data_IF_934976002079
#
_entry.id   IF_934976002079
#
_cell.length_a   1.000
_cell.length_b   1.000
_cell.length_c   1.000
_cell.angle_alpha   90.00
_cell.angle_beta   90.00
_cell.angle_gamma   90.00
#
_symmetry.space_group_name_H-M   'P 1'
#
loop_
_entity.id
_entity.type
_entity.pdbx_description
1 polymer ?
#
# COMPACT_ATOMS: atom_id res chain seq x y z
N UNK A 1 9.95 -11.57 58.89
CA UNK A 1 9.83 -12.55 57.65
C UNK A 1 8.89 -12.30 56.74
N UNK A 2 8.56 -12.16 55.93
CA UNK A 2 7.66 -11.85 55.03
C UNK A 2 7.87 -10.83 53.99
N UNK A 3 9.16 -11.59 53.03
CA UNK A 3 9.43 -11.32 51.64
C UNK A 3 8.68 -11.77 50.52
N UNK A 4 7.18 -11.25 50.49
CA UNK A 4 6.98 -11.30 49.57
C UNK A 4 6.97 -10.18 48.50
N UNK A 5 8.19 -10.65 48.05
CA UNK A 5 8.68 -10.39 46.23
C UNK A 5 7.40 -10.93 45.75
N UNK A 6 6.50 -9.70 45.77
CA UNK A 6 5.50 -9.77 44.06
C UNK A 6 7.01 -8.98 43.13
N UNK A 7 7.32 -9.74 42.80
CA UNK A 7 7.91 -9.88 41.01
C UNK A 7 7.01 -9.26 40.59
N UNK A 8 6.73 -8.41 39.89
CA UNK A 8 5.80 -7.73 38.71
C UNK A 8 6.43 -8.51 38.05
N UNK A 9 6.18 -9.62 37.38
CA UNK A 9 6.70 -10.32 36.04
C UNK A 9 5.48 -8.99 35.20
N UNK A 10 5.80 -7.86 34.54
CA UNK A 10 6.10 -7.55 33.55
C UNK A 10 5.45 -8.40 32.60
N UNK A 11 4.15 -8.61 31.66
CA UNK A 11 4.08 -9.42 30.99
C UNK A 11 4.76 -9.21 30.05
N UNK A 12 5.84 -9.49 29.46
CA UNK A 12 6.44 -9.69 28.09
C UNK A 12 5.63 -10.14 27.13
N UNK A 13 5.82 -8.83 26.58
CA UNK A 13 4.51 -8.55 25.16
C UNK A 13 4.96 -10.19 24.73
N UNK A 14 4.10 -10.88 24.62
CA UNK A 14 4.46 -12.33 23.58
C UNK A 14 4.70 -11.85 22.16
N UNK A 15 4.97 -11.03 21.47
CA UNK A 15 4.78 -10.85 20.34
C UNK A 15 5.12 -9.43 19.96
N UNK A 16 6.04 -9.84 18.90
CA UNK A 16 7.28 -8.31 18.82
C UNK A 16 6.31 -7.33 18.04
N UNK A 17 5.31 -6.74 17.99
CA UNK A 17 4.88 -5.93 18.36
C UNK A 17 5.24 -4.49 17.04
N UNK A 18 6.63 -4.30 17.18
CA UNK A 18 7.51 -3.66 16.31
C UNK A 18 7.27 -4.50 14.56
N UNK A 19 7.46 -5.69 14.97
CA UNK A 19 7.23 -6.47 13.50
C UNK A 19 6.09 -6.29 12.76
N UNK A 20 5.01 -6.18 14.11
CA UNK A 20 3.47 -6.23 13.01
C UNK A 20 3.22 -4.72 12.64
N UNK A 21 3.95 -3.71 13.02
CA UNK A 21 3.77 -2.36 12.67
C UNK A 21 4.52 -2.49 11.21
N UNK A 22 5.29 -3.22 10.75
CA UNK A 22 6.87 -3.03 9.70
C UNK A 22 5.45 -3.80 8.35
N UNK A 23 5.06 -4.79 9.11
CA UNK A 23 3.82 -5.68 8.13
C UNK A 23 2.94 -4.79 7.74
N UNK A 24 2.04 -4.20 8.78
CA UNK A 24 0.86 -3.92 8.37
C UNK A 24 1.05 -2.47 7.45
N UNK A 25 2.25 -1.95 7.70
CA UNK A 25 3.04 -1.12 6.68
C UNK A 25 2.80 -1.19 5.27
N UNK A 26 3.50 -2.54 5.28
CA UNK A 26 3.51 -3.27 3.73
C UNK A 26 2.12 -3.77 3.11
N UNK A 27 1.06 -4.65 4.31
CA UNK A 27 0.05 -4.43 3.88
C UNK A 27 -1.02 -3.41 3.24
N UNK A 28 -0.56 -2.06 4.15
CA UNK A 28 -1.41 -0.56 3.62
C UNK A 28 -0.73 -0.41 2.26
N UNK A 29 0.64 -0.88 1.85
CA UNK A 29 0.86 0.18 0.73
C UNK A 29 0.56 -1.21 -0.42
N UNK A 30 0.42 -2.36 -0.25
CA UNK A 30 -0.12 -3.55 -1.06
C UNK A 30 -1.27 -3.04 -1.62
N UNK A 31 -1.80 -2.80 -0.51
CA UNK A 31 -3.84 -2.81 -0.60
C UNK A 31 -3.77 -1.11 -1.32
N UNK A 32 -3.33 -0.21 -1.10
CA UNK A 32 -3.35 1.19 -1.63
C UNK A 32 -3.23 0.91 -3.22
N UNK A 33 -1.97 0.16 -3.59
CA UNK A 33 -1.61 -0.35 -5.06
C UNK A 33 -2.46 -1.49 -5.89
N UNK A 34 -3.13 -2.28 -5.02
CA UNK A 34 -4.33 -3.24 -5.59
C UNK A 34 -5.26 -2.15 -5.48
N UNK A 35 -5.93 -1.43 -5.01
CA UNK A 35 -6.80 -0.63 -4.79
C UNK A 35 -6.83 -0.02 -6.33
N UNK A 36 -5.79 0.69 -6.09
CA UNK A 36 -5.67 1.81 -7.75
C UNK A 36 -5.65 1.14 -8.86
N UNK A 37 -5.02 0.07 -8.69
CA UNK A 37 -5.41 -0.83 -9.88
C UNK A 37 -6.72 -1.51 -10.53
N UNK A 38 -7.52 -1.90 -9.22
CA UNK A 38 -8.94 -2.38 -9.76
C UNK A 38 -9.82 -0.95 -10.39
N UNK A 39 -9.80 0.26 -9.58
CA UNK A 39 -9.96 1.77 -10.19
C UNK A 39 -9.61 2.07 -11.63
N UNK A 40 -8.22 1.81 -11.78
CA UNK A 40 -7.40 2.07 -13.30
C UNK A 40 -8.29 1.02 -13.99
N UNK A 41 -8.61 -0.31 -14.15
CA UNK A 41 -9.26 -1.22 -14.60
C UNK A 41 -11.03 -1.28 -14.87
N UNK A 42 -11.54 -0.57 -13.55
CA UNK A 42 -12.88 -0.10 -13.97
C UNK A 42 -13.30 1.07 -14.26
N UNK A 43 -12.34 2.06 -14.96
CA UNK A 43 -12.27 3.18 -15.42
C UNK A 43 -11.70 2.75 -16.86
N UNK A 44 -11.07 1.46 -16.90
CA UNK A 44 -11.03 1.26 -18.46
C UNK A 44 -11.97 0.05 -19.08
N UNK A 45 -12.39 -0.08 -18.36
CA UNK A 45 -13.85 -1.08 -18.39
C UNK A 45 -15.27 -0.12 -18.77
N UNK A 46 -15.20 0.71 -17.80
CA UNK A 46 -16.73 1.43 -17.80
C UNK A 46 -16.67 2.49 -18.61
N UNK A 47 -15.27 3.08 -19.13
CA UNK A 47 -15.85 4.17 -20.41
C UNK A 47 -15.40 3.40 -21.81
N UNK A 48 -15.29 1.86 -21.44
CA UNK A 48 -15.60 0.82 -23.32
C UNK A 48 -13.98 0.90 -23.58
N UNK A 49 -13.17 1.60 -22.83
CA UNK A 49 -11.34 1.69 -23.20
C UNK A 49 -10.66 0.68 -23.34
N UNK A 50 -11.07 -0.65 -22.70
CA UNK A 50 -10.02 -1.66 -22.82
C UNK A 50 -10.84 -2.70 -24.20
N UNK A 51 -12.30 -2.57 -24.72
CA UNK A 51 -11.88 -3.17 -26.07
C UNK A 51 -11.66 -2.36 -27.18
N UNK A 52 -10.96 -3.05 -27.91
CA UNK A 52 -10.29 -2.53 -28.86
C UNK A 52 -11.14 -2.19 -30.23
N UNK A 53 -12.13 -2.93 -30.01
CA UNK A 53 -13.33 -3.17 -31.48
C UNK A 53 -14.48 -1.77 -31.46
N UNK A 54 -14.67 -1.25 -30.12
CA UNK A 54 -15.76 -0.17 -29.61
C UNK A 54 -14.91 1.29 -29.78
N UNK A 55 -13.81 1.13 -28.90
CA UNK A 55 -13.00 1.88 -28.94
C UNK A 55 -11.87 3.00 -29.78
N UNK A 56 -12.22 4.21 -29.68
CA UNK A 56 -11.22 5.18 -30.39
C UNK A 56 -10.10 5.19 -30.10
N UNK A 57 -9.38 4.68 -31.50
CA UNK A 57 -7.80 4.72 -31.11
C UNK A 57 -6.89 5.51 -29.59
N UNK A 58 -7.78 6.98 -30.23
CA UNK A 58 -7.04 8.27 -29.54
C UNK A 58 -7.64 7.90 -27.83
N UNK A 59 -9.08 7.37 -27.69
CA UNK A 59 -8.81 7.31 -26.37
C UNK A 59 -8.57 6.10 -25.50
N UNK A 60 -7.99 4.96 -26.13
CA UNK A 60 -7.48 4.20 -25.51
C UNK A 60 -5.68 4.72 -25.42
N UNK A 61 -5.11 5.52 -25.91
CA UNK A 61 -3.83 5.66 -25.98
C UNK A 61 -3.94 6.93 -24.95
N UNK A 62 -4.82 7.86 -24.31
CA UNK A 62 -5.49 8.65 -23.62
C UNK A 62 -5.22 7.34 -22.30
N UNK A 63 -5.91 6.34 -21.84
CA UNK A 63 -6.24 5.76 -20.94
C UNK A 63 -4.76 5.19 -20.87
N UNK A 64 -4.18 4.49 -21.73
CA UNK A 64 -2.89 3.48 -21.26
C UNK A 64 -1.55 5.24 -20.59
N UNK A 65 -1.66 6.48 -21.35
CA UNK A 65 -1.28 7.13 -20.79
C UNK A 65 -1.68 7.51 -18.79
N UNK A 66 -2.68 7.32 -18.71
CA UNK A 66 -3.14 7.55 -17.77
C UNK A 66 -2.58 6.87 -16.60
N UNK A 67 -2.89 5.44 -17.21
CA UNK A 67 -2.64 4.20 -16.42
C UNK A 67 -0.87 4.13 -15.94
N UNK A 68 -0.35 4.74 -17.05
CA UNK A 68 1.67 4.59 -16.62
C UNK A 68 1.84 6.16 -15.77
N UNK A 69 0.79 6.29 -15.65
CA UNK A 69 0.94 8.23 -14.64
C UNK A 69 0.73 7.68 -13.65
N UNK A 70 -0.43 6.88 -13.66
CA UNK A 70 -1.10 7.00 -11.98
C UNK A 70 -0.33 5.85 -11.14
N UNK A 71 0.53 4.74 -11.95
CA UNK A 71 1.34 3.80 -11.68
C UNK A 71 2.63 4.57 -11.01
N UNK A 72 2.71 5.29 -12.10
CA UNK A 72 4.03 6.36 -11.62
C UNK A 72 3.86 7.11 -10.20
N UNK A 73 2.31 7.81 -10.07
CA UNK A 73 2.70 8.44 -9.47
C UNK A 73 2.60 7.66 -7.39
N UNK A 74 2.02 6.64 -8.10
CA UNK A 74 1.75 5.81 -6.69
C UNK A 74 3.37 5.22 -6.54
N UNK A 75 4.08 5.01 -7.59
CA UNK A 75 5.66 4.25 -7.05
C UNK A 75 6.37 5.39 -6.55
N UNK A 76 6.14 6.90 -6.65
CA UNK A 76 6.40 7.42 -6.12
C UNK A 76 5.99 7.96 -4.59
N UNK A 77 4.91 7.94 -4.60
CA UNK A 77 4.34 7.99 -3.40
C UNK A 77 4.78 6.83 -2.37
N UNK A 78 4.69 5.90 -2.85
CA UNK A 78 5.27 4.61 -2.12
C UNK A 78 6.90 5.01 -1.29
N UNK A 79 7.92 5.48 -2.41
CA UNK A 79 9.22 5.58 -2.35
C UNK A 79 9.09 6.83 -1.29
N UNK A 80 8.05 7.40 -1.56
CA UNK A 80 8.28 9.13 -0.48
C UNK A 80 7.75 8.52 1.18
N UNK A 81 7.07 7.50 0.68
CA UNK A 81 6.64 7.44 2.14
C UNK A 81 7.64 6.65 3.02
N UNK A 82 8.43 5.50 2.41
CA UNK A 82 9.70 4.73 2.79
C UNK A 82 10.36 5.29 2.84
N UNK A 83 10.67 6.70 2.55
CA UNK A 83 12.05 7.52 2.19
C UNK A 83 11.92 8.53 4.03
N UNK A 84 11.05 8.73 4.15
CA UNK A 84 10.65 9.35 5.69
C UNK A 84 11.15 8.35 6.64
N UNK A 85 12.63 8.74 6.78
CA UNK A 85 13.73 7.90 7.99
C UNK A 85 12.62 7.06 9.05
N UNK A 86 13.24 5.67 9.12
CA UNK A 86 13.72 5.04 10.38
C UNK A 86 14.39 6.36 10.93
N UNK A 87 13.66 6.59 12.31
CA UNK A 87 15.00 7.73 13.09
C UNK A 87 16.05 6.34 13.39
N UNK A 88 17.00 6.79 13.05
CA UNK A 88 18.32 5.38 13.58
C UNK A 88 18.18 5.50 15.35
N UNK A 89 18.74 4.37 15.97
CA UNK A 89 18.58 4.49 16.97
C UNK A 89 19.99 5.37 17.73
#
# INVERSE_FOLDING_TARGET
MEENRNLQEEPKPPFDMETFKYFSRIIRTVFFGFFLLIFDAFVGLYLGFGDPTYSTPLLMTIFYIWFIASMGVYLYFVYKMWSKKVPHP
#
